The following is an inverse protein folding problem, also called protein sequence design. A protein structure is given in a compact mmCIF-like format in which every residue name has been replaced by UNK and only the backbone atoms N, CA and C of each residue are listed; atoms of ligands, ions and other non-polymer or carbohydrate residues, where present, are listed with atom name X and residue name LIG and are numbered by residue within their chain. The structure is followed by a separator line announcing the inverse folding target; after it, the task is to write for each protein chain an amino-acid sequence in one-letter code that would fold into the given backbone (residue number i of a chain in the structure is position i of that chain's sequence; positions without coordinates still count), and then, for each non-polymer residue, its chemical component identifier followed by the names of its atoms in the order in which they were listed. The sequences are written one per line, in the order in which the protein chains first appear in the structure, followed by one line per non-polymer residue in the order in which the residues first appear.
data_IF_003997322656
#
_entry.id   IF_003997322656
#
_cell.length_a   1.000
_cell.length_b   1.000
_cell.length_c   1.000
_cell.angle_alpha   90.00
_cell.angle_beta   90.00
_cell.angle_gamma   90.00
#
_symmetry.space_group_name_H-M   'P 1'
#
loop_
_entity.id
_entity.type
_entity.pdbx_description
1 polymer ?
#
# COMPACT_ATOMS: atom_id res chain seq x y z
N UNK A 1 19.15 -68.44 48.20
CA UNK A 1 20.09 -68.35 48.49
C UNK A 1 21.26 -67.54 47.87
N UNK A 2 21.75 -65.93 48.13
CA UNK A 2 22.88 -65.34 47.21
C UNK A 2 23.32 -65.71 46.09
N UNK A 3 23.55 -64.62 44.92
CA UNK A 3 24.11 -63.30 45.29
C UNK A 3 24.09 -61.97 44.30
N UNK A 4 24.37 -60.97 44.81
CA UNK A 4 24.39 -59.98 43.84
C UNK A 4 24.68 -59.89 42.74
N UNK A 5 24.25 -58.74 41.68
CA UNK A 5 24.36 -57.81 40.65
C UNK A 5 25.92 -57.55 40.24
N UNK A 6 26.10 -57.50 38.94
CA UNK A 6 27.15 -56.26 37.87
C UNK A 6 26.07 -55.93 36.68
N UNK A 7 26.03 -54.88 36.85
CA UNK A 7 25.51 -54.24 35.50
C UNK A 7 27.50 -53.89 34.58
N UNK A 8 27.24 -53.65 33.43
CA UNK A 8 28.02 -53.67 32.29
C UNK A 8 26.97 -53.15 30.47
N UNK A 9 27.71 -51.74 30.32
CA UNK A 9 26.65 -51.74 29.24
C UNK A 9 27.15 -51.52 28.21
N UNK A 10 26.69 -52.74 27.27
CA UNK A 10 27.27 -52.98 25.70
C UNK A 10 26.92 -51.58 24.77
N UNK A 11 27.68 -50.94 24.16
CA UNK A 11 27.63 -49.92 22.89
C UNK A 11 27.88 -50.63 21.53
N UNK A 12 26.49 -51.11 20.72
CA UNK A 12 27.17 -51.53 19.35
C UNK A 12 27.43 -50.51 18.51
N UNK A 13 28.01 -50.17 17.78
CA UNK A 13 28.35 -49.41 16.38
C UNK A 13 27.38 -50.04 15.60
N UNK A 14 26.70 -49.17 14.56
CA UNK A 14 26.54 -49.43 13.51
C UNK A 14 26.80 -48.46 12.25
N UNK A 15 27.34 -48.43 11.76
CA UNK A 15 28.33 -48.05 10.05
C UNK A 15 27.15 -48.17 9.10
N UNK A 16 27.16 -46.40 8.48
CA UNK A 16 25.50 -46.14 7.60
C UNK A 16 26.35 -45.56 6.42
N UNK A 17 26.85 -46.56 5.18
CA UNK A 17 27.14 -46.60 4.22
C UNK A 17 26.33 -45.28 2.92
N UNK A 18 27.46 -44.10 2.60
CA UNK A 18 26.68 -42.83 1.69
C UNK A 18 25.98 -43.79 0.45
N UNK A 19 24.90 -43.45 0.26
CA UNK A 19 24.53 -43.69 -1.05
C UNK A 19 24.21 -42.25 -1.78
N UNK A 20 24.91 -42.21 -2.86
CA UNK A 20 24.41 -40.77 -3.68
C UNK A 20 23.51 -40.59 -4.65
N UNK A 21 22.84 -39.44 -4.39
CA UNK A 21 21.62 -38.98 -5.18
C UNK A 21 22.72 -37.85 -6.55
N UNK A 22 22.71 -38.45 -7.68
CA UNK A 22 22.59 -37.52 -9.07
C UNK A 22 22.03 -36.37 -8.98
N UNK A 23 22.44 -35.41 -8.49
CA UNK A 23 21.72 -33.81 -9.23
C UNK A 23 21.60 -33.22 -10.71
N UNK A 24 21.23 -33.42 -11.14
CA UNK A 24 21.03 -33.16 -12.68
C UNK A 24 21.36 -31.50 -12.72
N UNK A 25 22.74 -31.12 -13.47
CA UNK A 25 23.05 -29.55 -13.50
C UNK A 25 21.85 -28.88 -14.69
N UNK A 26 21.36 -28.10 -14.41
CA UNK A 26 20.75 -27.12 -14.88
C UNK A 26 22.15 -26.36 -15.26
N UNK A 27 22.29 -26.17 -16.54
CA UNK A 27 23.21 -25.33 -17.37
C UNK A 27 22.90 -23.52 -17.17
N UNK A 28 23.04 -22.67 -16.36
CA UNK A 28 22.49 -21.36 -16.28
C UNK A 28 23.89 -20.90 -17.67
N UNK A 29 23.37 -19.78 -18.45
CA UNK A 29 24.61 -19.68 -19.85
C UNK A 29 25.38 -18.61 -18.73
N UNK A 30 26.51 -18.87 -18.57
CA UNK A 30 27.93 -18.18 -18.84
C UNK A 30 27.82 -16.92 -18.68
N UNK A 31 27.37 -15.22 -18.52
CA UNK A 31 27.31 -14.02 -19.59
C UNK A 31 29.34 -13.33 -18.72
N UNK A 32 29.71 -13.94 -20.15
CA UNK A 32 30.94 -13.03 -20.20
C UNK A 32 31.23 -11.73 -19.31
N UNK A 33 31.95 -12.02 -18.21
CA UNK A 33 32.34 -11.14 -17.56
C UNK A 33 33.87 -10.10 -18.57
N UNK A 34 33.14 -9.09 -19.01
CA UNK A 34 34.49 -8.50 -19.64
C UNK A 34 35.08 -8.04 -18.40
N UNK A 35 35.73 -8.00 -17.57
CA UNK A 35 36.90 -7.94 -16.51
C UNK A 35 36.85 -6.20 -16.44
N UNK A 36 36.24 -5.35 -15.69
CA UNK A 36 36.73 -4.24 -14.93
C UNK A 36 37.26 -4.59 -13.54
N UNK A 37 38.54 -4.75 -13.43
CA UNK A 37 39.47 -5.05 -12.35
C UNK A 37 39.05 -3.44 -11.64
N UNK A 38 37.90 -3.74 -10.78
CA UNK A 38 37.68 -2.96 -9.56
C UNK A 38 38.82 -2.95 -8.84
N UNK A 39 39.47 -1.96 -8.19
CA UNK A 39 40.33 -2.39 -7.08
C UNK A 39 39.51 -2.76 -5.91
N UNK A 40 38.97 -3.81 -5.67
CA UNK A 40 38.03 -3.78 -4.33
C UNK A 40 39.34 -4.04 -3.56
N UNK A 41 39.38 -3.09 -2.94
CA UNK A 41 40.20 -3.11 -1.50
C UNK A 41 39.15 -1.90 -0.47
N UNK A 42 38.35 -2.23 0.37
CA UNK A 42 37.11 -1.62 1.18
C UNK A 42 36.00 -2.46 0.82
N UNK A 43 35.87 -3.52 1.21
CA UNK A 43 34.73 -4.15 1.47
C UNK A 43 35.49 -4.79 2.98
N UNK A 44 36.16 -4.54 3.83
CA UNK A 44 36.28 -5.04 5.13
C UNK A 44 36.58 -4.00 6.03
N UNK A 45 36.36 -2.23 5.88
CA UNK A 45 36.69 -1.42 6.79
C UNK A 45 35.03 -1.59 7.34
N UNK A 46 35.11 -2.21 8.40
CA UNK A 46 34.03 -1.92 9.37
C UNK A 46 33.21 -0.48 9.07
N UNK A 47 31.79 -0.07 9.46
CA UNK A 47 31.66 1.30 9.34
C UNK A 47 32.21 1.96 9.99
N UNK A 48 32.34 3.23 9.76
CA UNK A 48 32.47 3.83 10.77
C UNK A 48 31.63 4.23 11.58
N UNK A 49 31.23 4.16 13.13
CA UNK A 49 30.71 4.54 14.02
C UNK A 49 30.19 6.04 13.09
N UNK A 50 28.26 5.89 12.83
CA UNK A 50 27.49 6.80 12.38
C UNK A 50 28.38 8.36 13.54
N UNK A 51 28.52 9.52 12.55
CA UNK A 51 29.42 10.68 13.51
C UNK A 51 28.16 11.89 13.39
N UNK A 52 27.73 11.68 14.26
CA UNK A 52 26.35 13.46 14.86
C UNK A 52 27.36 14.49 13.87
N UNK A 53 26.62 15.11 12.61
CA UNK A 53 27.34 15.91 11.97
C UNK A 53 26.19 17.18 11.76
N UNK A 54 26.17 18.29 11.72
CA UNK A 54 25.67 19.86 11.77
C UNK A 54 25.01 19.24 10.06
N UNK A 55 24.25 20.08 10.10
CA UNK A 55 23.55 20.19 8.30
C UNK A 55 24.65 20.45 7.27
N UNK A 56 24.87 20.21 5.92
CA UNK A 56 25.60 20.43 5.37
C UNK A 56 25.07 21.29 4.34
N UNK A 57 25.34 22.49 4.05
CA UNK A 57 25.09 23.38 2.82
C UNK A 57 26.80 23.67 2.07
N UNK A 58 26.33 23.58 0.68
CA UNK A 58 27.36 23.48 -0.66
C UNK A 58 26.71 24.30 -2.18
N UNK A 59 27.43 25.65 -2.18
CA UNK A 59 26.82 26.01 -3.32
C UNK A 59 27.77 26.06 -4.18
N UNK A 60 27.52 25.67 -5.00
CA UNK A 60 29.18 25.70 -6.35
C UNK A 60 30.78 24.97 -6.04
N UNK A 61 30.82 24.64 -7.26
CA UNK A 61 32.21 23.90 -7.15
C UNK A 61 33.17 24.32 -6.03
N UNK A 62 33.77 25.29 -5.65
CA UNK A 62 34.65 26.10 -5.28
C UNK A 62 34.74 25.83 -3.61
N UNK A 63 32.82 25.92 -3.53
CA UNK A 63 32.10 26.17 -2.06
C UNK A 63 32.23 24.43 -1.49
N UNK A 64 31.86 23.50 -2.98
CA UNK A 64 32.61 21.41 -2.44
C UNK A 64 33.89 21.21 -1.80
N UNK A 65 34.45 22.17 -2.72
CA UNK A 65 35.98 21.69 -2.78
C UNK A 65 36.76 22.03 -1.34
N UNK A 66 36.14 23.62 -0.62
CA UNK A 66 36.49 24.07 0.53
C UNK A 66 35.84 23.60 1.73
N UNK A 67 34.74 22.93 1.48
CA UNK A 67 34.04 22.19 2.53
C UNK A 67 35.28 20.29 2.53
N UNK A 68 35.18 19.86 1.39
CA UNK A 68 36.06 18.55 1.63
C UNK A 68 37.04 18.98 1.81
N UNK A 69 37.89 20.05 1.43
CA UNK A 69 39.33 20.28 2.32
C UNK A 69 39.53 20.50 3.91
N UNK A 70 38.03 21.09 4.33
CA UNK A 70 37.92 21.34 5.90
C UNK A 70 37.20 20.54 6.39
N UNK A 71 36.56 19.62 6.26
CA UNK A 71 35.87 17.94 6.65
C UNK A 71 37.08 17.06 6.69
N UNK A 72 37.86 17.25 5.65
CA UNK A 72 38.52 15.69 5.47
C UNK A 72 38.11 14.70 4.36
N UNK A 73 36.92 15.09 3.51
CA UNK A 73 36.48 14.53 2.43
C UNK A 73 37.51 14.20 1.45
N UNK A 74 37.29 12.73 1.25
CA UNK A 74 38.73 12.15 -0.06
C UNK A 74 37.75 12.88 -1.22
N UNK A 75 38.78 13.04 -1.99
CA UNK A 75 38.33 13.01 -3.57
C UNK A 75 38.99 14.50 -4.07
N UNK A 76 38.69 14.63 -5.71
CA UNK A 76 38.64 16.05 -6.15
C UNK A 76 37.81 16.52 -6.92
N UNK A 77 36.53 15.60 -7.01
CA UNK A 77 35.07 15.81 -7.61
C UNK A 77 35.42 16.07 -9.06
N UNK A 78 36.09 14.78 -9.64
CA UNK A 78 36.39 14.30 -11.06
C UNK A 78 35.57 12.61 -11.09
N UNK A 79 35.49 12.18 -11.89
CA UNK A 79 34.61 11.14 -12.31
C UNK A 79 35.64 10.14 -11.87
N UNK A 80 36.98 9.98 -11.98
CA UNK A 80 37.54 8.62 -11.33
C UNK A 80 38.02 8.76 -10.07
N UNK A 81 37.85 9.93 -9.39
CA UNK A 81 38.06 10.82 -8.13
C UNK A 81 36.95 11.30 -7.79
N UNK A 82 35.42 10.81 -7.08
CA UNK A 82 34.48 11.32 -6.79
C UNK A 82 35.25 12.11 -5.47
N UNK A 83 34.24 13.43 -5.18
CA UNK A 83 34.35 13.68 -3.46
C UNK A 83 33.06 12.47 -2.76
N UNK A 84 33.43 12.11 -1.39
CA UNK A 84 32.56 11.15 -0.59
C UNK A 84 32.20 11.93 0.59
N UNK A 85 31.06 11.76 0.78
CA UNK A 85 30.17 12.48 1.92
C UNK A 85 29.91 10.77 2.65
N UNK A 86 29.88 10.57 3.75
CA UNK A 86 29.45 9.22 4.36
C UNK A 86 29.74 9.12 5.84
N UNK A 87 28.75 8.21 6.16
CA UNK A 87 28.47 7.60 7.92
C UNK A 87 28.51 8.95 8.78
N UNK A 88 27.32 10.07 8.52
CA UNK A 88 26.90 10.92 9.13
C UNK A 88 25.54 10.76 9.46
N UNK A 89 25.33 10.99 10.99
CA UNK A 89 24.07 11.25 11.26
C UNK A 89 23.90 12.95 11.39
N UNK A 90 22.82 13.18 11.09
CA UNK A 90 22.02 14.62 10.43
C UNK A 90 20.98 15.16 11.12
N UNK A 91 20.67 15.90 11.93
CA UNK A 91 19.36 16.15 12.09
C UNK A 91 18.55 17.76 11.15
N UNK A 92 17.71 17.80 11.15
CA UNK A 92 17.50 18.37 9.70
C UNK A 92 16.11 19.30 10.17
N UNK A 93 15.96 19.31 11.71
CA UNK A 93 14.97 20.17 12.07
C UNK A 93 14.68 21.71 12.20
N UNK A 94 16.41 22.15 11.99
CA UNK A 94 16.89 23.56 12.09
C UNK A 94 16.77 24.17 10.48
N UNK A 95 17.47 23.07 9.63
CA UNK A 95 17.63 23.70 8.13
C UNK A 95 17.94 22.29 7.14
N UNK A 96 17.74 21.85 5.93
CA UNK A 96 18.05 21.28 5.04
C UNK A 96 19.03 20.31 5.88
N UNK A 97 18.92 19.14 5.63
CA UNK A 97 19.90 18.02 5.76
C UNK A 97 21.13 18.13 5.49
N UNK A 98 21.15 17.66 3.96
CA UNK A 98 22.07 17.97 2.86
C UNK A 98 21.77 18.58 2.16
N UNK A 99 22.28 19.86 1.71
CA UNK A 99 21.65 20.91 0.70
C UNK A 99 22.75 20.96 0.11
N UNK A 100 22.96 20.78 -1.23
CA UNK A 100 24.09 20.72 -2.66
C UNK A 100 23.33 21.85 -4.04
N UNK A 101 24.01 22.84 -4.12
CA UNK A 101 23.48 23.91 -5.32
C UNK A 101 24.44 23.60 -6.10
N UNK A 102 24.23 23.99 -7.29
CA UNK A 102 24.70 24.46 -8.84
C UNK A 102 26.24 23.96 -8.71
N UNK A 103 26.25 22.48 -8.86
CA UNK A 103 27.51 21.63 -9.03
C UNK A 103 27.55 20.75 -10.39
N UNK A 104 28.62 20.33 -10.78
CA UNK A 104 28.68 19.80 -12.01
C UNK A 104 29.57 18.78 -11.74
N UNK A 105 30.02 18.70 -10.17
CA UNK A 105 31.10 17.76 -9.78
C UNK A 105 30.69 16.47 -9.44
N UNK A 106 31.75 15.27 -9.79
CA UNK A 106 31.13 14.19 -9.45
C UNK A 106 31.48 14.01 -7.52
N UNK A 107 30.30 13.44 -7.27
CA UNK A 107 30.29 12.93 -5.72
C UNK A 107 29.78 11.94 -5.36
N UNK A 108 29.93 11.27 -4.19
CA UNK A 108 29.32 9.91 -3.74
C UNK A 108 28.61 10.39 -2.61
N UNK A 109 27.22 10.19 -2.12
CA UNK A 109 27.18 10.28 -0.74
C UNK A 109 26.28 8.66 -0.04
N UNK A 110 27.02 8.35 0.67
CA UNK A 110 26.87 6.71 1.21
C UNK A 110 26.66 6.92 2.58
N UNK A 111 25.70 5.95 3.07
CA UNK A 111 25.67 5.57 4.63
C UNK A 111 25.23 6.81 5.48
N UNK A 112 24.04 7.40 4.67
CA UNK A 112 24.04 8.91 5.81
C UNK A 112 22.78 8.65 6.59
N UNK A 113 22.53 8.92 7.21
CA UNK A 113 20.94 9.54 7.96
C UNK A 113 20.66 10.69 8.07
N UNK A 114 19.38 11.20 7.54
CA UNK A 114 18.79 12.42 7.71
C UNK A 114 17.47 12.52 8.48
N UNK A 115 17.04 13.21 9.74
CA UNK A 115 15.76 13.26 10.05
C UNK A 115 15.77 14.35 11.08
N UNK A 116 14.03 14.34 10.86
CA UNK A 116 13.34 15.61 11.95
C UNK A 116 13.54 16.81 11.10
N UNK A 117 13.45 17.04 9.93
CA UNK A 117 13.29 17.95 8.89
C UNK A 117 11.46 18.50 8.97
N UNK A 118 10.73 17.40 8.68
CA UNK A 118 9.26 17.77 8.88
C UNK A 118 8.60 18.60 9.11
N UNK A 119 8.68 18.94 10.00
CA UNK A 119 7.65 20.46 11.22
C UNK A 119 8.47 21.71 10.81
N UNK A 120 9.51 21.67 10.34
CA UNK A 120 10.12 22.76 9.80
C UNK A 120 10.32 22.97 8.40
N UNK A 121 9.21 22.27 7.32
CA UNK A 121 9.36 22.28 6.09
C UNK A 121 10.77 21.80 5.27
N UNK A 122 11.49 21.69 6.13
CA UNK A 122 13.35 20.94 5.68
C UNK A 122 12.73 19.52 4.95
N UNK A 123 13.76 19.47 3.76
CA UNK A 123 13.84 17.94 2.99
C UNK A 123 15.55 17.48 3.34
N UNK A 124 15.46 16.20 3.63
CA UNK A 124 16.46 15.72 3.71
C UNK A 124 17.66 15.60 3.08
N UNK A 125 17.51 15.41 2.20
CA UNK A 125 19.04 15.41 0.93
C UNK A 125 18.27 16.31 -0.14
N UNK A 126 18.83 17.24 -0.34
CA UNK A 126 17.84 18.42 -1.53
C UNK A 126 18.88 18.64 -2.78
N UNK A 127 19.28 18.53 -3.52
CA UNK A 127 19.52 19.12 -4.41
C UNK A 127 19.14 19.87 -5.84
N UNK A 128 19.59 21.11 -5.89
CA UNK A 128 19.52 22.14 -6.78
C UNK A 128 20.17 22.28 -8.17
N UNK A 129 19.94 22.30 -9.10
CA UNK A 129 20.84 22.27 -9.87
C UNK A 129 21.96 21.91 -10.30
N UNK A 130 22.40 20.31 -9.72
CA UNK A 130 22.71 19.32 -9.65
C UNK A 130 23.10 18.30 -10.93
N UNK A 131 24.13 18.00 -11.17
CA UNK A 131 24.54 16.86 -11.89
C UNK A 131 25.30 15.68 -11.27
N UNK A 132 25.86 14.69 -11.51
CA UNK A 132 26.88 13.88 -11.43
C UNK A 132 26.69 13.21 -9.96
N UNK A 133 25.69 13.25 -9.01
CA UNK A 133 25.59 13.32 -7.74
C UNK A 133 25.65 11.47 -7.50
N UNK A 134 25.65 10.57 -6.83
CA UNK A 134 25.33 9.15 -6.72
C UNK A 134 25.05 9.01 -4.88
N UNK A 135 23.53 8.76 -4.88
CA UNK A 135 23.60 8.84 -3.47
C UNK A 135 22.93 6.71 -3.17
N UNK A 136 23.76 6.62 -2.39
CA UNK A 136 23.74 5.00 -1.87
C UNK A 136 23.33 4.32 -0.63
N UNK A 137 22.58 3.88 -0.22
CA UNK A 137 22.49 3.23 0.84
C UNK A 137 22.09 4.35 1.88
N UNK A 138 22.11 5.63 1.80
CA UNK A 138 20.99 6.31 2.59
C UNK A 138 19.83 6.51 3.27
N UNK A 139 19.67 6.89 4.83
CA UNK A 139 18.10 6.93 4.86
C UNK A 139 17.41 8.76 5.44
N UNK A 140 16.73 8.87 4.88
CA UNK A 140 15.87 9.91 5.29
C UNK A 140 14.34 9.91 5.70
N UNK A 141 14.36 10.00 7.30
CA UNK A 141 13.20 9.89 8.31
C UNK A 141 12.25 11.01 7.90
N UNK A 142 11.28 11.30 8.14
CA UNK A 142 10.36 12.28 8.97
C UNK A 142 10.88 13.92 8.18
N UNK A 143 10.96 14.05 7.08
CA UNK A 143 11.45 15.41 6.33
C UNK A 143 10.17 15.69 5.38
N UNK A 144 10.27 16.89 5.01
CA UNK A 144 9.28 16.92 3.91
C UNK A 144 9.32 16.22 2.06
N UNK A 145 10.48 15.90 1.64
CA UNK A 145 11.24 15.08 1.09
C UNK A 145 11.92 14.74 1.41
N UNK A 146 12.21 13.14 1.44
CA UNK A 146 13.44 12.64 2.00
C UNK A 146 14.46 13.20 1.17
N UNK A 147 14.20 12.67 -0.42
CA UNK A 147 14.99 13.43 -2.02
C UNK A 147 14.52 13.92 -2.25
N UNK A 148 15.17 15.38 -2.47
CA UNK A 148 14.36 16.26 -3.27
C UNK A 148 15.10 16.56 -4.12
N UNK A 149 15.66 16.49 -5.72
CA UNK A 149 15.88 16.93 -6.94
C UNK A 149 15.43 17.96 -7.88
N UNK A 150 15.26 19.34 -7.27
CA UNK A 150 14.99 20.05 -8.12
C UNK A 150 15.93 20.62 -9.02
N UNK A 151 15.39 20.83 -10.76
CA UNK A 151 16.71 21.24 -11.52
C UNK A 151 17.86 20.77 -11.91
N UNK A 152 17.65 19.39 -11.36
CA UNK A 152 18.59 18.45 -10.94
C UNK A 152 18.44 17.37 -11.87
N UNK A 153 19.63 16.99 -13.05
CA UNK A 153 19.52 16.01 -13.89
C UNK A 153 21.04 14.74 -13.83
N UNK A 154 20.73 13.98 -14.50
CA UNK A 154 21.65 13.06 -14.78
C UNK A 154 22.10 12.58 -12.75
N UNK A 155 21.42 12.80 -11.99
CA UNK A 155 21.70 11.48 -10.94
C UNK A 155 21.07 10.23 -10.63
N UNK A 156 22.31 9.46 -8.96
CA UNK A 156 21.97 8.49 -9.32
C UNK A 156 22.03 7.78 -8.20
N UNK A 157 20.30 7.25 -7.28
CA UNK A 157 19.74 7.43 -6.01
C UNK A 157 19.61 5.75 -5.99
N UNK A 158 20.62 4.60 -5.53
CA UNK A 158 20.18 3.71 -5.18
C UNK A 158 20.44 3.43 -4.06
N UNK A 159 19.36 2.28 -3.25
CA UNK A 159 19.77 1.50 -1.98
C UNK A 159 18.88 2.05 -1.15
N UNK A 160 18.19 3.58 -1.14
CA UNK A 160 18.45 4.95 -0.61
C UNK A 160 16.90 3.95 0.30
N UNK A 161 16.92 4.61 1.54
CA UNK A 161 15.41 4.66 2.85
C UNK A 161 14.87 5.72 2.58
N UNK A 162 13.87 6.14 2.47
CA UNK A 162 12.82 7.01 2.38
C UNK A 162 11.44 6.97 3.20
N UNK A 163 11.20 7.16 4.42
CA UNK A 163 9.77 6.60 5.32
C UNK A 163 9.58 7.65 6.06
N UNK A 164 7.98 7.99 6.54
CA UNK A 164 7.45 9.19 7.63
C UNK A 164 7.98 10.15 7.22
N UNK A 165 7.96 10.35 5.34
CA UNK A 165 7.98 11.81 5.13
C UNK A 165 6.64 12.31 4.34
N UNK A 166 6.39 13.52 3.75
CA UNK A 166 5.34 14.02 3.02
C UNK A 166 5.67 13.50 1.64
N UNK A 167 6.92 12.97 0.89
CA UNK A 167 6.82 12.51 -0.36
C UNK A 167 8.40 11.45 0.48
N UNK A 168 8.44 10.64 -0.47
CA UNK A 168 9.97 9.84 -0.24
C UNK A 168 11.05 10.70 -1.18
N UNK A 169 10.85 10.27 -2.65
CA UNK A 169 11.39 10.86 -3.14
C UNK A 169 10.69 11.91 -4.45
N UNK A 170 11.52 13.23 -4.20
CA UNK A 170 10.15 14.64 -5.03
C UNK A 170 11.74 14.77 -6.14
N UNK A 171 11.02 14.70 -7.53
CA UNK A 171 11.59 14.75 -8.77
C UNK A 171 11.14 15.92 -9.50
N UNK A 172 11.62 17.11 -9.57
CA UNK A 172 10.99 18.29 -10.16
C UNK A 172 11.74 18.63 -10.89
N UNK A 173 11.32 19.27 -12.47
CA UNK A 173 12.04 19.50 -13.29
C UNK A 173 13.36 18.84 -13.49
N UNK A 174 13.87 17.82 -13.64
CA UNK A 174 15.05 16.70 -12.83
C UNK A 174 14.78 15.21 -14.00
N UNK A 175 15.45 15.68 -15.04
CA UNK A 175 15.58 14.95 -16.87
C UNK A 175 16.36 13.53 -16.27
N UNK A 176 16.32 12.67 -17.14
CA UNK A 176 17.63 11.49 -16.95
C UNK A 176 17.95 11.00 -15.72
N UNK A 177 17.85 11.10 -14.19
CA UNK A 177 17.70 10.53 -13.01
C UNK A 177 17.81 8.86 -13.06
N UNK A 178 18.00 8.75 -12.15
CA UNK A 178 18.39 7.05 -11.77
C UNK A 178 17.88 6.46 -10.72
N UNK A 179 16.53 6.09 -10.66
CA UNK A 179 16.42 5.71 -9.15
C UNK A 179 15.47 4.00 -8.98
N UNK A 180 17.33 3.54 -8.40
CA UNK A 180 16.77 2.24 -8.23
C UNK A 180 16.96 1.27 -6.78
N UNK A 181 16.29 0.25 -6.85
CA UNK A 181 16.38 -0.70 -5.56
C UNK A 181 16.11 0.22 -4.27
N UNK A 182 14.97 1.50 -4.37
CA UNK A 182 15.16 2.22 -3.37
C UNK A 182 14.18 1.64 -1.96
N UNK A 183 13.93 2.26 -1.34
CA UNK A 183 12.37 1.83 -0.15
C UNK A 183 11.91 3.19 0.07
N UNK A 184 11.02 3.60 -0.36
CA UNK A 184 10.17 4.44 0.20
C UNK A 184 8.84 4.36 0.48
N UNK A 185 8.58 4.04 1.60
CA UNK A 185 7.45 2.99 2.56
C UNK A 185 6.42 4.36 3.72
N UNK A 186 5.61 4.32 3.50
CA UNK A 186 5.06 5.07 4.84
C UNK A 186 4.80 6.75 4.83
N UNK A 187 5.00 6.87 3.55
CA UNK A 187 5.04 8.43 3.28
C UNK A 187 3.52 9.02 3.02
N UNK A 188 3.33 9.77 3.86
CA UNK A 188 1.90 10.78 4.00
C UNK A 188 1.43 10.76 2.24
N UNK A 189 1.68 11.03 1.22
CA UNK A 189 1.50 11.13 0.21
C UNK A 189 2.27 10.17 -0.84
N UNK A 190 3.35 10.60 -1.53
CA UNK A 190 3.99 9.45 -2.11
C UNK A 190 5.02 9.01 -1.79
N UNK A 191 5.25 7.82 -2.65
CA UNK A 191 6.65 7.12 -2.27
C UNK A 191 7.44 7.81 -3.61
N UNK A 192 6.86 7.99 -4.35
CA UNK A 192 8.30 8.84 -5.39
C UNK A 192 6.75 9.80 -6.36
N UNK A 193 7.61 10.71 -6.03
CA UNK A 193 6.76 11.98 -7.29
C UNK A 193 7.22 12.77 -8.05
N UNK A 194 6.74 12.41 -9.10
CA UNK A 194 7.59 13.47 -10.55
C UNK A 194 6.78 14.35 -11.14
N UNK A 195 7.24 15.57 -11.25
CA UNK A 195 6.62 16.68 -11.56
C UNK A 195 7.36 17.56 -12.66
N UNK A 196 6.94 17.34 -14.52
CA UNK A 196 8.04 18.29 -15.70
C UNK A 196 9.37 16.81 -15.68
N UNK A 197 9.51 16.19 -15.71
CA UNK A 197 10.80 15.39 -15.45
C UNK A 197 10.92 14.01 -16.18
N UNK A 198 11.28 14.31 -17.33
CA UNK A 198 11.37 13.42 -18.27
C UNK A 198 12.56 12.10 -18.42
N UNK A 199 12.27 11.05 -18.94
CA UNK A 199 13.44 9.79 -18.96
C UNK A 199 14.31 9.37 -18.41
N UNK A 200 13.70 9.04 -16.71
CA UNK A 200 14.24 8.75 -15.52
C UNK A 200 13.53 7.24 -15.62
N UNK A 201 14.86 6.44 -14.96
CA UNK A 201 14.76 5.12 -14.54
C UNK A 201 14.47 4.96 -13.34
N UNK A 202 12.95 4.59 -13.07
CA UNK A 202 12.74 4.03 -11.52
C UNK A 202 12.45 2.68 -11.33
N UNK A 203 13.36 2.04 -11.32
CA UNK A 203 12.83 0.42 -11.08
C UNK A 203 13.61 -0.75 -9.79
N UNK A 204 12.93 -1.51 -9.51
CA UNK A 204 13.16 -2.51 -8.68
C UNK A 204 12.72 -1.36 -7.37
N UNK A 205 12.01 -0.54 -7.05
CA UNK A 205 11.97 0.37 -5.68
C UNK A 205 10.72 -0.53 -5.04
N UNK A 206 10.54 -0.65 -3.82
CA UNK A 206 9.90 -1.33 -2.76
C UNK A 206 9.09 0.21 -2.19
N UNK A 207 7.52 0.46 -2.83
CA UNK A 207 6.93 1.66 -2.65
C UNK A 207 5.59 1.69 -2.06
N UNK A 208 5.65 0.67 -0.43
CA UNK A 208 4.40 0.44 -0.02
C UNK A 208 4.00 1.23 1.21
N UNK A 209 2.48 1.18 1.06
CA UNK A 209 2.52 2.03 2.72
C UNK A 209 2.08 3.61 2.28
N UNK A 210 2.15 4.00 1.12
CA UNK A 210 2.15 5.37 0.96
C UNK A 210 0.78 6.17 0.83
N UNK A 211 0.23 6.91 1.64
CA UNK A 211 -1.31 7.26 1.13
C UNK A 211 -1.70 7.67 0.34
N UNK A 212 -1.19 8.72 -0.80
CA UNK A 212 -2.23 8.70 -2.14
C UNK A 212 -1.98 7.53 -3.25
N UNK A 213 -0.49 7.56 -3.21
CA UNK A 213 -0.12 6.87 -4.73
C UNK A 213 1.83 6.32 -4.38
N UNK A 214 1.95 4.88 -4.66
CA UNK A 214 3.20 4.37 -4.81
C UNK A 214 4.15 5.68 -5.50
N UNK A 215 3.73 5.79 -6.99
CA UNK A 215 4.07 6.80 -8.06
C UNK A 215 3.01 7.37 -8.68
N UNK A 216 3.59 9.16 -8.30
CA UNK A 216 2.86 9.75 -9.15
C UNK A 216 3.47 10.98 -9.99
N UNK A 217 2.82 10.61 -11.38
CA UNK A 217 3.70 11.53 -12.19
C UNK A 217 2.91 12.40 -12.69
N UNK A 218 3.33 13.87 -13.17
CA UNK A 218 2.87 15.11 -13.51
C UNK A 218 3.65 15.59 -14.66
N UNK A 219 2.85 15.89 -15.87
CA UNK A 219 3.40 16.13 -17.27
C UNK A 219 4.71 15.73 -17.05
N UNK A 220 4.94 14.22 -17.22
CA UNK A 220 6.29 13.65 -17.46
C UNK A 220 6.08 12.72 -18.82
N UNK A 221 6.98 12.39 -19.70
CA UNK A 221 7.29 12.10 -20.45
C UNK A 221 8.60 10.67 -20.34
N UNK A 222 8.23 9.55 -21.58
CA UNK A 222 9.19 8.49 -21.10
C UNK A 222 10.06 8.22 -20.19
N UNK A 223 9.20 7.95 -18.98
CA UNK A 223 10.03 7.75 -17.85
C UNK A 223 9.87 5.98 -18.02
N UNK A 224 11.18 5.55 -17.92
CA UNK A 224 10.87 3.70 -17.46
C UNK A 224 10.83 3.69 -15.90
N UNK A 225 9.27 3.15 -15.96
CA UNK A 225 8.73 2.74 -14.65
C UNK A 225 8.76 1.07 -14.54
N UNK A 226 10.02 0.50 -14.48
CA UNK A 226 9.45 -1.07 -14.41
C UNK A 226 9.77 -1.61 -12.75
N UNK A 227 9.14 -2.90 -12.73
CA UNK A 227 9.60 -3.84 -11.63
C UNK A 227 9.87 -3.23 -10.41
N UNK A 228 8.64 -2.03 -9.91
CA UNK A 228 8.74 -1.50 -8.64
C UNK A 228 7.53 -2.15 -7.43
N UNK A 229 7.94 -2.87 -6.47
CA UNK A 229 6.39 -3.03 -5.78
C UNK A 229 6.40 -2.16 -5.44
N UNK A 230 4.93 -2.24 -5.57
CA UNK A 230 3.97 -0.86 -5.09
C UNK A 230 2.71 -1.21 -4.12
N UNK A 231 2.41 -0.21 -3.61
CA UNK A 231 1.28 -0.13 -2.60
C UNK A 231 -0.18 -0.99 -3.16
N UNK A 232 -1.08 -1.54 -2.56
CA UNK A 232 -2.68 -1.39 -2.64
C UNK A 232 -3.38 -0.27 -2.70
N UNK A 233 -3.93 0.25 -3.58
CA UNK A 233 -4.85 1.36 -3.57
C UNK A 233 -6.11 1.39 -2.90
N UNK A 234 -6.03 2.36 -2.17
CA UNK A 234 -8.35 2.80 -2.23
C UNK A 234 -8.89 2.07 -2.85
N UNK A 235 -9.82 1.28 -2.39
CA UNK A 235 -11.17 1.11 -3.46
C UNK A 235 -12.79 1.25 -2.35
N UNK A 236 -13.58 1.37 -3.36
CA UNK A 236 -15.14 1.48 -2.75
C UNK A 236 -15.64 -0.07 -3.19
N UNK A 237 -16.90 -0.40 -2.04
CA UNK A 237 -17.45 -1.14 -2.12
C UNK A 237 -19.05 -0.75 -2.29
N UNK A 238 -19.37 -1.11 -2.58
CA UNK A 238 -21.05 -0.30 -3.06
C UNK A 238 -21.83 -2.21 -3.46
N UNK A 239 -23.01 -2.01 -3.27
CA UNK A 239 -24.18 -2.78 -3.48
C UNK A 239 -25.45 -2.29 -4.66
N UNK A 240 -26.17 -3.37 -5.08
CA UNK A 240 -27.17 -3.50 -5.87
C UNK A 240 -28.01 -2.75 -5.47
N UNK A 241 -28.70 -2.84 -3.93
CA UNK A 241 -29.73 -2.18 -3.08
C UNK A 241 -29.32 -0.94 -2.54
N UNK A 242 -29.94 -0.06 -2.33
CA UNK A 242 -29.72 1.28 -1.99
C UNK A 242 -30.01 0.87 -0.36
N UNK A 243 -29.76 -0.12 0.83
CA UNK A 243 -29.74 -0.45 2.22
C UNK A 243 -30.84 -1.25 2.73
N UNK A 244 -31.72 -1.70 1.58
CA UNK A 244 -33.01 -2.28 2.18
C UNK A 244 -32.47 -3.34 1.06
N UNK A 245 -33.07 -4.39 1.47
CA UNK A 245 -33.26 -5.62 0.59
C UNK A 245 -34.97 -6.41 0.93
N UNK A 246 -35.68 -6.76 0.36
CA UNK A 246 -37.23 -7.42 0.33
C UNK A 246 -36.66 -8.84 0.83
N UNK A 247 -35.65 -9.21 -0.31
CA UNK A 247 -35.57 -10.91 -0.52
C UNK A 247 -34.13 -11.28 0.20
N UNK A 248 -33.69 -11.05 0.74
CA UNK A 248 -32.24 -11.47 1.23
C UNK A 248 -31.36 -11.74 0.22
N UNK A 249 -31.67 -11.36 -0.96
CA UNK A 249 -30.62 -11.82 -2.35
C UNK A 249 -30.43 -10.21 -2.99
N UNK A 250 -28.82 -9.56 -3.52
CA UNK A 250 -28.42 -8.66 -3.96
C UNK A 250 -26.92 -8.98 -4.09
N UNK A 251 -26.69 -8.32 -4.94
CA UNK A 251 -25.00 -8.29 -5.40
C UNK A 251 -24.06 -7.28 -5.12
N UNK A 252 -23.25 -7.83 -4.11
CA UNK A 252 -21.61 -6.79 -3.41
C UNK A 252 -20.87 -6.36 -4.67
N UNK A 253 -20.68 -5.04 -4.94
CA UNK A 253 -19.89 -4.86 -6.34
C UNK A 253 -18.44 -3.87 -5.86
N UNK A 254 -17.36 -4.16 -5.82
CA UNK A 254 -16.19 -3.21 -5.71
C UNK A 254 -15.27 -2.81 -6.77
N UNK A 255 -14.55 -1.48 -6.17
CA UNK A 255 -13.62 -1.35 -7.74
C UNK A 255 -12.43 -1.86 -7.13
N UNK A 256 -11.73 -2.04 -8.38
CA UNK A 256 -10.09 -2.94 -8.00
C UNK A 256 -9.90 -1.66 -7.45
N UNK A 257 -8.64 -2.61 -6.96
CA UNK A 257 -7.41 -2.18 -5.59
C UNK A 257 -6.29 -2.42 -6.59
N UNK A 258 -5.46 -1.75 -7.08
CA UNK A 258 -4.60 -2.16 -7.83
C UNK A 258 -3.64 -2.54 -7.21
N UNK A 259 -2.80 -3.62 -8.03
CA UNK A 259 -1.89 -4.58 -6.90
C UNK A 259 -2.30 -5.73 -5.73
N UNK A 260 -4.13 -5.45 -5.96
CA UNK A 260 -4.45 -6.62 -4.97
C UNK A 260 -4.07 -8.06 -5.93
N UNK A 261 -3.58 -9.21 -5.29
CA UNK A 261 -3.35 -10.58 -5.29
C UNK A 261 -5.17 -10.88 -5.88
N UNK A 262 -5.91 -10.60 -4.15
CA UNK A 262 -6.60 -11.14 -3.92
C UNK A 262 -7.73 -10.61 -3.16
N UNK A 263 -9.13 -10.62 -2.94
CA UNK A 263 -9.66 -10.45 -1.88
C UNK A 263 -10.29 -11.19 -0.92
N UNK A 264 -10.88 -10.59 0.47
CA UNK A 264 -11.12 -11.42 1.25
C UNK A 264 -12.90 -10.18 1.44
N UNK A 265 -13.98 -11.13 1.62
CA UNK A 265 -15.08 -10.35 1.77
C UNK A 265 -15.35 -10.65 3.48
N UNK A 266 -16.03 -9.77 4.55
CA UNK A 266 -17.01 -9.68 5.29
C UNK A 266 -18.03 -9.36 5.55
N UNK A 267 -18.61 -10.03 6.39
CA UNK A 267 -20.35 -9.93 7.12
C UNK A 267 -19.85 -10.24 8.54
N UNK A 268 -20.22 -8.91 9.37
CA UNK A 268 -20.47 -8.54 10.78
C UNK A 268 -19.31 -8.91 10.92
N UNK A 269 -18.30 -8.70 10.32
CA UNK A 269 -17.05 -8.80 10.77
C UNK A 269 -16.35 -10.26 10.88
N UNK A 270 -16.68 -11.03 10.22
CA UNK A 270 -16.35 -12.33 9.91
C UNK A 270 -16.31 -12.62 8.69
N UNK A 271 -15.36 -13.72 8.30
CA UNK A 271 -14.97 -13.89 7.00
C UNK A 271 -16.22 -14.54 6.37
N UNK A 272 -17.03 -14.11 5.02
CA UNK A 272 -17.79 -14.71 4.07
C UNK A 272 -17.07 -15.67 2.77
N UNK A 273 -16.10 -15.17 2.67
CA UNK A 273 -15.23 -15.78 1.69
C UNK A 273 -13.79 -15.12 1.31
N UNK A 274 -13.10 -15.80 1.26
CA UNK A 274 -11.23 -15.20 1.14
C UNK A 274 -10.95 -16.29 -0.51
N UNK A 275 -9.98 -15.39 -0.94
CA UNK A 275 -9.14 -15.61 -1.99
C UNK A 275 -9.90 -15.08 -3.52
N UNK A 276 -10.91 -14.29 -3.63
CA UNK A 276 -11.82 -13.95 -4.46
C UNK A 276 -10.80 -12.87 -5.54
N UNK A 277 -10.53 -13.79 -6.50
CA UNK A 277 -10.51 -12.56 -7.59
C UNK A 277 -10.99 -11.81 -8.82
N UNK A 278 -12.37 -11.60 -8.44
CA UNK A 278 -13.13 -10.90 -8.82
C UNK A 278 -13.60 -10.25 -8.21
N UNK A 279 -14.06 -8.85 -8.51
CA UNK A 279 -14.64 -7.70 -8.20
C UNK A 279 -16.42 -7.70 -7.56
N UNK A 280 -16.86 -8.80 -7.33
CA UNK A 280 -18.13 -9.15 -7.47
C UNK A 280 -18.41 -10.30 -6.63
N UNK A 281 -19.92 -10.02 -5.67
CA UNK A 281 -20.13 -11.56 -4.97
C UNK A 281 -21.68 -11.06 -4.59
N UNK A 282 -22.18 -12.45 -5.47
CA UNK A 282 -23.98 -12.82 -5.16
C UNK A 282 -23.90 -13.47 -3.67
N UNK A 283 -25.26 -12.22 -2.81
CA UNK A 283 -25.28 -12.36 -1.65
C UNK A 283 -26.97 -13.35 -1.72
N UNK A 284 -27.14 -14.52 -1.00
CA UNK A 284 -28.55 -14.76 -1.54
C UNK A 284 -29.36 -15.63 -0.44
N UNK A 285 -30.56 -15.60 0.10
CA UNK A 285 -31.31 -15.80 1.18
C UNK A 285 -30.59 -15.51 1.95
N UNK A 286 -30.04 -14.54 2.45
CA UNK A 286 -29.88 -13.85 3.43
C UNK A 286 -31.16 -13.64 4.45
N UNK A 287 -31.31 -14.14 5.90
CA UNK A 287 -31.90 -13.57 6.77
C UNK A 287 -32.75 -12.34 7.16
N UNK A 288 -33.67 -12.15 7.61
CA UNK A 288 -34.19 -10.75 7.84
C UNK A 288 -33.26 -10.31 9.27
N UNK A 289 -32.75 -8.99 9.45
CA UNK A 289 -31.86 -8.51 9.71
C UNK A 289 -31.04 -6.84 9.43
N UNK A 290 -29.83 -6.87 10.06
CA UNK A 290 -29.30 -5.51 9.57
C UNK A 290 -27.45 -6.44 9.27
N UNK A 291 -26.91 -6.03 8.37
CA UNK A 291 -25.80 -6.52 7.74
C UNK A 291 -24.86 -5.81 7.43
N UNK A 292 -23.71 -5.42 7.99
CA UNK A 292 -22.56 -4.45 7.96
C UNK A 292 -21.24 -5.54 6.72
N UNK A 293 -20.94 -5.01 5.78
CA UNK A 293 -19.72 -5.63 4.88
C UNK A 293 -18.96 -4.67 4.70
N UNK A 294 -17.76 -4.99 4.28
CA UNK A 294 -16.61 -4.71 4.24
C UNK A 294 -15.55 -5.67 3.32
N UNK A 295 -15.19 -5.55 2.54
CA UNK A 295 -14.15 -6.32 1.71
C UNK A 295 -12.30 -5.72 1.76
N UNK A 296 -11.60 -6.45 1.84
CA UNK A 296 -10.03 -6.43 2.22
C UNK A 296 -9.25 -6.74 0.77
N UNK A 297 -8.71 -6.26 0.14
CA UNK A 297 -7.54 -6.51 -0.83
C UNK A 297 -6.48 -6.63 0.07
N UNK A 298 -5.20 -7.77 -0.84
CA UNK A 298 -5.02 -7.96 -0.07
C UNK A 298 -3.62 -8.89 -1.19
N UNK A 299 -2.46 -8.54 -1.03
CA UNK A 299 -1.24 -9.04 -1.36
C UNK A 299 -0.13 -9.56 -0.40
N UNK A 300 0.78 -9.89 -1.40
CA UNK A 300 1.93 -10.41 -0.32
C UNK A 300 2.58 -9.89 0.84
N UNK A 301 2.47 -8.33 0.67
CA UNK A 301 3.25 -7.13 1.11
C UNK A 301 2.02 -6.50 2.12
N UNK A 302 0.67 -6.20 2.36
CA UNK A 302 -0.19 -5.58 2.80
C UNK A 302 -1.54 -5.91 2.82
N UNK A 303 -2.41 -5.08 3.69
CA UNK A 303 -3.87 -5.49 3.29
C UNK A 303 -4.31 -4.34 3.57
N UNK A 304 -4.99 -3.49 2.60
CA UNK A 304 -6.40 -2.32 2.79
C UNK A 304 -7.35 -2.71 2.86
N UNK A 305 -8.52 -2.26 3.45
CA UNK A 305 -10.00 -2.44 3.63
C UNK A 305 -10.71 -1.09 2.51
N UNK A 306 -11.60 -1.84 2.19
CA UNK A 306 -12.98 -0.73 1.37
C UNK A 306 -13.53 -0.18 2.22
N UNK A 307 -14.41 0.74 2.16
CA UNK A 307 -15.23 1.52 2.86
C UNK A 307 -16.20 0.21 3.65
N UNK A 308 -17.01 0.19 4.72
CA UNK A 308 -18.20 -0.41 4.98
C UNK A 308 -20.00 0.41 4.94
N UNK A 309 -20.25 -0.45 4.20
CA UNK A 309 -21.92 -0.48 4.31
C UNK A 309 -22.98 -1.48 4.56
N UNK A 310 -23.75 -0.70 5.10
CA UNK A 310 -25.27 -1.72 5.65
C UNK A 310 -26.20 -2.10 4.57
N UNK A 311 -26.28 -3.08 5.04
CA UNK A 311 -27.63 -3.59 4.02
C UNK A 311 -28.85 -4.16 4.99
N UNK A 312 -29.97 -4.01 4.95
CA UNK A 312 -30.60 -4.00 5.47
C UNK A 312 -32.30 -4.86 5.06
N UNK A 313 -31.62 -5.99 5.61
CA UNK A 313 -33.13 -7.13 5.01
C UNK A 313 -34.03 -7.10 5.73
N UNK A 314 -35.16 -6.49 5.00
CA UNK A 314 -36.61 -6.61 5.89
C UNK A 314 -37.90 -6.26 5.18
N UNK A 315 -38.83 -7.17 5.26
CA UNK A 315 -39.79 -7.73 4.82
C UNK A 315 -41.27 -6.30 5.41
N UNK A 316 -40.91 -5.24 4.58
CA UNK A 316 -41.61 -4.16 4.48
C UNK A 316 -42.84 -4.14 3.54
N UNK A 317 -43.84 -3.93 4.07
CA UNK A 317 -45.03 -3.38 2.88
C UNK A 317 -45.50 -1.71 2.72
N UNK A 318 -44.61 -1.66 1.20
CA UNK A 318 -44.90 -0.26 0.86
C UNK A 318 -45.93 -0.40 0.08
N UNK A 319 -46.76 0.71 -0.16
CA UNK A 319 -47.84 0.27 -1.08
C UNK A 319 -48.18 2.46 -1.35
N UNK A 320 -48.45 2.49 -2.65
CA UNK A 320 -48.98 3.96 -3.14
C UNK A 320 -49.96 3.76 -4.35
N UNK A 321 -51.44 3.31 -3.70
CA UNK A 321 -51.90 3.56 -4.97
C UNK A 321 -52.35 1.91 -5.04
N UNK A 322 -53.78 2.07 -5.69
CA UNK A 322 -54.41 0.50 -6.21
C UNK A 322 -54.09 -0.37 -7.22
N UNK A 323 -53.41 0.17 -8.45
CA UNK A 323 -52.23 -0.32 -8.67
C UNK A 323 -51.45 -1.33 -8.03
N UNK A 324 -50.30 -0.67 -7.55
CA UNK A 324 -49.20 -0.99 -6.16
C UNK A 324 -50.18 -2.01 -5.43
N UNK A 325 -50.94 -1.74 -4.48
CA UNK A 325 -51.53 -2.50 -4.07
C UNK A 325 -51.88 -3.85 -4.60
N UNK A 326 -52.54 -4.20 -5.76
CA UNK A 326 -52.80 -4.91 -6.50
C UNK A 326 -52.15 -6.21 -6.92
N UNK A 327 -50.77 -5.42 -7.43
CA UNK A 327 -49.77 -6.02 -7.38
C UNK A 327 -48.94 -6.42 -6.16
N UNK A 328 -49.00 -5.78 -5.24
CA UNK A 328 -48.22 -6.46 -3.77
C UNK A 328 -49.03 -7.69 -3.49
N UNK A 329 -49.93 -7.02 -3.85
CA UNK A 329 -51.08 -8.34 -3.49
C UNK A 329 -51.33 -9.55 -3.78
N UNK A 330 -51.01 -9.59 -5.15
CA UNK A 330 -50.51 -10.81 -6.28
C UNK A 330 -49.46 -11.24 -5.47
N UNK A 331 -48.25 -10.16 -5.34
CA UNK A 331 -46.97 -11.13 -5.48
C UNK A 331 -46.72 -11.49 -4.03
N UNK A 332 -47.19 -11.15 -2.91
CA UNK A 332 -47.28 -11.66 -1.51
C UNK A 332 -48.36 -12.65 -1.26
N UNK A 333 -49.10 -13.01 -2.31
CA UNK A 333 -50.73 -13.93 -2.01
C UNK A 333 -51.42 -13.50 -0.52
N UNK A 334 -51.42 -12.17 -1.19
CA UNK A 334 -53.03 -11.58 -0.11
C UNK A 334 -53.93 -12.28 -0.34
N UNK A 335 -54.77 -12.48 0.13
CA UNK A 335 -56.11 -13.35 -0.06
C UNK A 335 -57.31 -12.06 0.00
N UNK A 336 -58.05 -11.97 -1.02
CA UNK A 336 -59.15 -10.84 -1.12
C UNK A 336 -59.05 -10.04 -2.52
N UNK A 337 -59.73 -9.66 -2.65
CA UNK A 337 -59.95 -8.49 -4.05
C UNK A 337 -59.91 -7.34 -3.86
N UNK A 338 -59.57 -6.75 -2.53
CA UNK A 338 -59.52 -5.40 -2.32
C UNK A 338 -61.38 -4.43 -2.73
N UNK A 339 -62.12 -5.54 -2.33
CA UNK A 339 -63.65 -4.23 -1.97
C UNK A 339 -64.14 -4.62 -1.09
N UNK A 340 -64.81 -3.82 -0.56
CA UNK A 340 -65.80 -3.76 0.85
C UNK A 340 -66.19 -5.44 1.32
N UNK A 341 -66.71 -5.83 0.52
CA UNK A 341 -66.92 -7.63 0.71
C UNK A 341 -66.04 -8.43 0.79
N UNK A 342 -64.55 -8.27 0.36
CA UNK A 342 -63.76 -9.23 0.02
C UNK A 342 -62.41 -8.18 0.17
N UNK A 343 -62.05 -7.28 1.44
CA UNK A 343 -60.99 -6.71 1.57
C UNK A 343 -59.40 -7.54 1.30
N UNK A 344 -58.55 -7.46 0.60
CA UNK A 344 -57.23 -7.91 0.79
C UNK A 344 -56.75 -8.36 2.06
N UNK A 345 -55.77 -9.08 2.80
CA UNK A 345 -55.65 -9.59 4.48
C UNK A 345 -54.21 -9.91 4.01
N UNK A 346 -53.78 -8.75 4.87
CA UNK A 346 -52.21 -8.81 5.25
C UNK A 346 -52.07 -9.48 6.76
N UNK A 347 -51.89 -10.81 6.83
CA UNK A 347 -52.17 -11.39 7.83
C UNK A 347 -50.66 -12.43 7.97
N UNK A 348 -50.37 -12.29 9.06
CA UNK A 348 -49.17 -13.40 9.78
C UNK A 348 -47.54 -12.98 9.37
N UNK A 349 -47.29 -11.71 9.30
CA UNK A 349 -45.61 -11.41 9.02
C UNK A 349 -45.38 -11.08 10.30
N UNK A 350 -43.86 -10.66 10.15
CA UNK A 350 -43.10 -9.86 11.63
C UNK A 350 -42.75 -9.14 10.77
N UNK A 351 -42.20 -8.08 10.73
CA UNK A 351 -42.20 -6.38 10.29
C UNK A 351 -41.14 -5.85 10.86
N UNK A 352 -39.54 -6.03 10.71
CA UNK A 352 -38.19 -4.97 11.44
C UNK A 352 -38.39 -4.19 10.58
N UNK A 353 -38.45 -3.04 10.95
CA UNK A 353 -39.02 -1.40 11.06
C UNK A 353 -37.75 -0.65 11.40
N UNK A 354 -36.59 -1.06 11.22
CA UNK A 354 -35.47 -0.15 11.87
C UNK A 354 -35.27 1.08 11.85
N UNK A 355 -35.74 1.24 9.98
CA UNK A 355 -36.16 2.78 9.96
C UNK A 355 -36.91 2.83 8.73
N UNK A 356 -38.19 3.90 9.50
CA UNK A 356 -39.30 4.26 8.58
C UNK A 356 -40.28 3.38 8.90
N UNK A 357 -41.58 3.47 7.74
CA UNK A 357 -43.22 2.63 8.41
C UNK A 357 -42.70 1.51 7.98
N UNK A 358 -42.96 0.09 8.93
CA UNK A 358 -42.79 -1.02 8.42
C UNK A 358 -43.89 -1.30 7.65
N UNK A 359 -45.25 -0.75 7.65
CA UNK A 359 -46.32 -0.79 6.37
C UNK A 359 -46.48 0.48 6.63
N UNK A 360 -46.36 0.95 5.16
CA UNK A 360 -46.50 1.87 4.09
C UNK A 360 -47.58 2.04 3.46
N UNK A 361 -48.98 1.91 3.36
CA UNK A 361 -49.95 2.50 2.64
C UNK A 361 -50.73 3.37 2.29
N UNK A 362 -50.43 4.48 0.88
CA UNK A 362 -51.01 5.58 0.81
C UNK A 362 -51.82 5.36 -0.48
N UNK A 363 -53.01 6.85 -0.69
CA UNK A 363 -53.18 7.01 -1.62
C UNK A 363 -54.15 5.64 -2.54
N UNK A 364 -54.37 5.02 -1.93
CA UNK A 364 -55.65 3.67 -2.25
C UNK A 364 -56.90 3.94 -1.55
N UNK A 365 -57.90 3.19 -1.92
CA UNK A 365 -59.18 3.10 -1.84
C UNK A 365 -59.76 1.82 -1.81
N UNK A 366 -59.04 0.74 -1.97
CA UNK A 366 -58.72 -0.62 -1.66
C UNK A 366 -58.68 -0.59 0.07
N UNK A 367 -60.43 -1.89 -0.40
CA UNK A 367 -60.32 -2.50 0.90
C UNK A 367 -59.18 -3.50 1.42
N UNK A 368 -58.69 -3.31 3.11
CA UNK A 368 -58.05 -3.97 3.36
C UNK A 368 -57.99 -4.46 4.94
N UNK A 369 -57.12 -5.52 5.07
CA UNK A 369 -57.45 -5.82 6.96
C UNK A 369 -56.16 -6.28 6.78
N UNK A 370 -55.30 -5.58 8.43
CA UNK A 370 -54.32 -5.83 8.83
C UNK A 370 -54.30 -6.89 9.99
N UNK A 371 -53.92 -8.30 10.26
CA UNK A 371 -54.07 -8.81 11.57
C UNK A 371 -52.76 -9.81 11.53
N UNK A 372 -52.59 -10.30 13.13
CA UNK A 372 -50.99 -10.75 13.21
C UNK A 372 -50.24 -10.25 12.84
N UNK A 373 -50.00 -8.83 12.37
CA UNK A 373 -48.31 -8.53 12.16
C UNK A 373 -47.79 -7.77 13.35
N UNK A 374 -46.78 -8.89 13.68
CA UNK A 374 -45.37 -7.90 14.33
C UNK A 374 -44.59 -7.12 13.79
N UNK A 375 -44.71 -5.76 14.18
CA UNK A 375 -43.99 -4.64 14.03
C UNK A 375 -42.98 -4.12 14.97
N UNK A 376 -41.72 -4.53 14.92
CA UNK A 376 -40.65 -4.07 15.80
C UNK A 376 -39.23 -3.35 15.41
N UNK A 377 -38.81 -3.15 16.07
CA UNK A 377 -37.41 -1.69 16.05
C UNK A 377 -37.69 -0.94 15.78
N UNK A 378 -39.24 -0.18 15.82
CA UNK A 378 -39.93 1.01 15.35
C UNK A 378 -39.54 2.58 16.24
#
# INVERSE_FOLDING_TARGET
MFNKRKHVLILTLISCMLFGASMLSLNTPEILQTSRKTNIKDINEKPKISANHGTIFIDGNNIFADNASSEGWVGNGTYSNPYIIENYEINASIRHGIEIRNTNLYFIIRNVTVSDGRSNYNHGFYFNNVTNGELINNTADNNIASFLLRDSNNNTLTGNTATNSLHGFRIWYSSNNTITNNTANDNIEYGIYLDNSNNNKISGNFLLLNGLASIYEKDCLWNDISENIRGLQSFTLFSDVDGFDEDGSFTLTWTVSENADNYTLYQNGEILVEGLTITNYAITNLAIGAYMFYVKAINDYEEKDSNTIEVIVSHIIQVDGNLDFNQKAVAQNFTGNGTYSNPYIIENYEIVASVGHGIHIQNTDVYFIIRNVGVSNG
#
